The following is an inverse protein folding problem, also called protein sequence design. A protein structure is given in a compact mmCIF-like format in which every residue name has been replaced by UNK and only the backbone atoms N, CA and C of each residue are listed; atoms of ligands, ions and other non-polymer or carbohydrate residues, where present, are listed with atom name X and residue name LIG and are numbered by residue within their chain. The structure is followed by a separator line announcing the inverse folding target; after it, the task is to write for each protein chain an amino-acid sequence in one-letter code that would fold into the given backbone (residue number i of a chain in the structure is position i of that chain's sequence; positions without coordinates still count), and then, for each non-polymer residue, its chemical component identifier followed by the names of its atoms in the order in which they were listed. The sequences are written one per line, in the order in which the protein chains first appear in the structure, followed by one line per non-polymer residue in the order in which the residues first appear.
data_IF_928280383326
#
_entry.id   IF_928280383326
#
_cell.length_a   1.000
_cell.length_b   1.000
_cell.length_c   1.000
_cell.angle_alpha   90.00
_cell.angle_beta   90.00
_cell.angle_gamma   90.00
#
_symmetry.space_group_name_H-M   'P 1'
#
loop_
_entity.id
_entity.type
_entity.pdbx_description
1 polymer ?
#
# COMPACT_ATOMS: atom_id res chain seq x y z
N UNK A 1 -5.67 37.36 28.19
CA UNK A 1 -6.15 35.52 28.68
C UNK A 1 -7.00 35.02 27.38
N UNK A 2 -8.22 35.58 27.22
CA UNK A 2 -9.21 35.84 25.91
C UNK A 2 -8.49 35.28 24.65
N UNK A 3 -7.76 36.64 24.28
CA UNK A 3 -7.30 36.56 22.59
C UNK A 3 -6.10 35.48 22.77
N UNK A 4 -5.62 34.81 23.97
CA UNK A 4 -4.53 33.52 24.21
C UNK A 4 -5.74 32.38 24.18
N UNK A 5 -6.38 32.32 24.30
CA UNK A 5 -7.60 31.05 24.32
C UNK A 5 -8.15 30.67 22.96
N UNK A 6 -8.82 32.21 22.60
CA UNK A 6 -9.02 32.34 21.09
C UNK A 6 -8.50 31.74 20.04
N UNK A 7 -6.83 32.04 20.43
CA UNK A 7 -5.73 31.79 19.30
C UNK A 7 -5.05 30.02 19.67
N UNK A 8 -5.28 29.91 20.66
CA UNK A 8 -5.25 28.14 21.00
C UNK A 8 -6.11 27.52 19.98
N UNK A 9 -7.48 27.78 20.22
CA UNK A 9 -8.62 27.15 19.92
C UNK A 9 -8.53 27.18 18.21
N UNK A 10 -8.37 28.46 17.93
CA UNK A 10 -8.07 28.10 15.99
C UNK A 10 -6.47 27.65 15.80
N UNK A 11 -5.31 27.61 16.46
CA UNK A 11 -4.79 26.73 16.08
C UNK A 11 -5.06 25.25 16.28
N UNK A 12 -5.88 24.82 17.32
CA UNK A 12 -6.04 23.56 17.36
C UNK A 12 -7.15 23.23 16.31
N UNK A 13 -8.00 23.96 15.89
CA UNK A 13 -8.99 23.91 14.61
C UNK A 13 -8.20 23.51 13.07
N UNK A 14 -7.34 24.37 12.89
CA UNK A 14 -6.65 23.81 12.38
C UNK A 14 -5.67 23.33 12.45
N UNK A 15 -5.20 23.08 13.18
CA UNK A 15 -4.36 20.91 13.22
C UNK A 15 -5.44 19.85 13.36
N UNK A 16 -6.97 20.04 13.56
CA UNK A 16 -7.58 18.92 12.94
C UNK A 16 -7.94 18.76 11.69
N UNK A 17 -7.73 19.83 10.80
CA UNK A 17 -8.01 19.94 9.65
C UNK A 17 -6.58 19.31 8.92
N UNK A 18 -5.43 19.61 9.46
CA UNK A 18 -4.11 18.89 8.93
C UNK A 18 -4.02 17.17 8.88
N UNK A 19 -4.84 16.61 9.81
CA UNK A 19 -4.60 15.07 10.02
C UNK A 19 -5.62 14.57 9.11
N UNK A 20 -6.97 15.27 8.34
CA UNK A 20 -7.92 15.11 7.65
C UNK A 20 -7.11 14.46 6.52
N UNK A 21 -5.47 15.09 5.71
CA UNK A 21 -5.11 15.14 5.00
C UNK A 21 -3.88 14.29 4.79
N UNK A 22 -3.50 13.94 5.99
CA UNK A 22 -2.59 12.72 5.71
C UNK A 22 -3.49 11.32 5.58
N UNK A 23 -3.16 10.38 5.19
CA UNK A 23 -4.04 9.11 5.31
C UNK A 23 -2.99 7.88 6.21
N UNK A 24 -3.92 7.89 7.60
CA UNK A 24 -3.28 6.93 8.15
C UNK A 24 -2.55 5.81 7.07
N UNK A 25 -1.22 5.22 7.70
CA UNK A 25 -0.27 3.85 6.99
C UNK A 25 -1.93 2.78 6.97
N UNK A 26 -1.43 1.93 6.27
CA UNK A 26 -3.16 0.87 6.17
C UNK A 26 -2.76 0.37 7.57
N UNK A 27 -3.50 0.15 8.55
CA UNK A 27 -3.82 0.15 9.55
C UNK A 27 -3.15 -1.74 10.06
N UNK A 28 -2.20 -1.67 10.82
CA UNK A 28 -1.58 -2.79 11.45
C UNK A 28 -2.22 -3.86 11.26
N UNK A 29 -2.49 -5.14 10.73
CA UNK A 29 -2.74 -6.18 10.41
C UNK A 29 -3.53 -6.59 8.98
N UNK A 30 -3.85 -5.60 7.77
CA UNK A 30 -4.61 -5.58 6.84
C UNK A 30 -3.88 -6.79 5.88
N UNK A 31 -2.76 -6.95 6.28
CA UNK A 31 -1.97 -8.48 5.17
C UNK A 31 -1.65 -9.35 6.34
N UNK A 32 -1.22 -11.03 6.06
CA UNK A 32 -0.56 -11.64 6.77
C UNK A 32 0.81 -10.97 6.84
N UNK A 33 1.56 -11.47 8.19
CA UNK A 33 2.87 -10.83 8.69
C UNK A 33 3.28 -11.22 7.25
N UNK A 34 3.81 -12.97 6.91
CA UNK A 34 4.63 -13.31 5.92
C UNK A 34 4.25 -11.95 4.44
N UNK A 35 3.44 -11.78 4.24
CA UNK A 35 3.01 -10.96 2.97
C UNK A 35 3.17 -9.67 2.95
N UNK A 36 3.22 -8.94 4.34
CA UNK A 36 3.59 -7.82 4.91
C UNK A 36 4.75 -7.81 5.03
N UNK A 37 5.75 -8.27 5.29
CA UNK A 37 7.26 -8.73 4.96
C UNK A 37 7.45 -8.10 3.41
N UNK A 38 7.05 -9.35 2.83
CA UNK A 38 7.78 -9.11 1.36
C UNK A 38 7.09 -7.90 0.72
N UNK A 39 5.83 -7.28 1.06
CA UNK A 39 5.49 -5.97 0.55
C UNK A 39 6.44 -4.85 1.06
N UNK A 40 6.56 -5.02 2.74
CA UNK A 40 7.62 -3.39 3.23
C UNK A 40 9.26 -3.61 2.36
N UNK A 41 9.44 -5.56 2.12
CA UNK A 41 11.01 -4.96 1.41
C UNK A 41 11.03 -5.13 0.42
N UNK A 42 10.11 -5.03 -0.62
CA UNK A 42 9.70 -5.16 -2.25
C UNK A 42 9.19 -4.28 -3.00
N UNK A 43 7.77 -3.00 -2.02
CA UNK A 43 6.89 -2.99 -2.98
C UNK A 43 6.86 -1.11 -2.55
N UNK A 44 6.84 -0.85 -1.27
CA UNK A 44 6.76 0.01 -0.43
C UNK A 44 7.58 0.77 -0.67
N UNK A 45 8.59 1.06 -1.17
CA UNK A 45 9.73 1.95 -1.72
C UNK A 45 9.00 2.91 -2.33
N UNK A 46 7.76 2.33 -3.66
CA UNK A 46 7.67 2.82 -4.72
C UNK A 46 5.92 3.11 -4.76
N UNK A 47 4.78 1.90 -3.73
CA UNK A 47 3.77 2.24 -3.54
C UNK A 47 3.13 2.56 -2.31
N UNK A 48 3.49 3.82 -1.59
CA UNK A 48 3.19 4.51 -0.39
C UNK A 48 3.30 5.97 -0.95
N UNK A 49 2.36 6.79 -0.40
CA UNK A 49 2.22 8.09 -1.00
C UNK A 49 3.89 9.05 -0.37
N UNK A 50 4.49 8.40 0.36
CA UNK A 50 5.89 8.69 1.20
C UNK A 50 7.05 9.08 -0.06
N UNK A 51 6.96 7.81 -1.02
CA UNK A 51 8.34 7.76 -1.73
C UNK A 51 7.57 7.69 -3.16
N UNK A 52 6.31 6.82 -3.09
CA UNK A 52 6.14 6.50 -4.66
C UNK A 52 5.97 7.92 -5.88
N UNK A 53 5.88 7.66 -6.79
CA UNK A 53 5.44 8.43 -8.22
C UNK A 53 4.49 8.67 -8.72
N UNK A 54 4.16 9.28 -9.10
CA UNK A 54 2.71 9.42 -9.40
C UNK A 54 1.68 8.46 -10.20
N UNK A 55 2.47 7.60 -11.14
CA UNK A 55 2.11 6.64 -11.89
C UNK A 55 2.32 5.56 -10.94
N UNK A 56 2.84 5.15 -10.54
CA UNK A 56 3.10 4.02 -9.15
C UNK A 56 1.70 4.10 -8.28
N UNK A 57 1.46 5.53 -7.84
CA UNK A 57 0.24 5.19 -6.63
C UNK A 57 -0.68 5.28 -7.35
N UNK A 58 -1.05 5.85 -8.50
CA UNK A 58 -1.93 5.84 -9.22
C UNK A 58 -2.40 4.29 -9.81
N UNK A 59 -1.53 3.36 -9.78
CA UNK A 59 -1.56 2.28 -10.18
C UNK A 59 -1.94 1.58 -9.27
N UNK A 60 -0.88 1.71 -8.21
CA UNK A 60 -1.57 0.58 -7.03
C UNK A 60 -1.19 1.41 -5.52
N UNK A 61 -1.53 2.03 -4.39
CA UNK A 61 -1.12 3.03 -3.22
C UNK A 61 -1.31 1.73 -2.02
N UNK A 62 -0.74 1.20 -1.38
CA UNK A 62 -0.79 0.32 -0.25
C UNK A 62 -1.49 1.10 0.64
N UNK A 63 -1.25 2.73 1.25
CA UNK A 63 -1.64 2.99 2.35
C UNK A 63 -2.97 3.59 2.11
N UNK A 64 -3.61 3.49 0.72
CA UNK A 64 -4.85 3.38 0.24
C UNK A 64 -5.90 2.25 0.45
N UNK A 65 -5.31 0.87 0.74
CA UNK A 65 -5.78 0.09 0.72
C UNK A 65 -7.03 -0.34 1.02
N UNK A 66 -7.19 0.15 2.34
CA UNK A 66 -8.78 -0.07 3.11
C UNK A 66 -10.16 0.97 2.92
N UNK A 67 -9.55 1.91 1.90
CA UNK A 67 -10.07 3.26 1.37
C UNK A 67 -10.72 2.85 -0.21
N UNK A 68 -9.78 1.48 -0.58
CA UNK A 68 -10.59 1.10 -2.20
C UNK A 68 -11.75 0.48 -1.88
N UNK A 69 -12.81 0.60 -3.16
CA UNK A 69 -14.02 -0.31 -3.03
C UNK A 69 -13.27 -1.73 -3.14
N UNK A 70 -14.35 -2.92 -2.54
CA UNK A 70 -13.89 -4.01 -2.87
C UNK A 70 -13.40 -4.76 -4.03
N UNK A 71 -14.24 -4.44 -5.34
CA UNK A 71 -13.95 -4.38 -6.46
C UNK A 71 -13.05 -4.09 -6.79
N UNK A 72 -12.60 -3.23 -6.46
CA UNK A 72 -10.82 -2.13 -6.87
C UNK A 72 -9.92 -2.96 -6.12
N UNK A 73 -10.43 -3.38 -4.67
CA UNK A 73 -9.01 -4.69 -4.06
C UNK A 73 -9.30 -5.37 -4.78
N UNK A 74 -10.06 -6.57 -5.23
CA UNK A 74 -9.77 -7.51 -6.16
C UNK A 74 -9.13 -7.28 -7.17
N UNK A 75 -9.36 -6.19 -7.86
CA UNK A 75 -8.81 -6.27 -9.33
C UNK A 75 -7.13 -5.98 -8.90
N UNK A 76 -7.03 -5.22 -7.96
CA UNK A 76 -5.05 -4.65 -7.73
C UNK A 76 -4.59 -6.53 -7.14
N UNK A 77 -5.34 -7.20 -6.62
CA UNK A 77 -4.73 -8.71 -6.18
C UNK A 77 -4.91 -9.36 -7.28
N UNK A 78 -5.77 -8.88 -8.23
CA UNK A 78 -5.37 -9.90 -9.48
C UNK A 78 -4.04 -9.37 -10.09
N UNK A 79 -4.07 -7.88 -10.40
CA UNK A 79 -2.60 -7.44 -11.08
C UNK A 79 -1.59 -7.83 -10.01
N UNK A 80 -1.66 -7.40 -9.34
CA UNK A 80 -0.19 -7.74 -8.17
C UNK A 80 0.39 -9.38 -8.72
N UNK A 81 -0.80 -10.18 -8.37
CA UNK A 81 -0.55 -11.50 -8.68
C UNK A 81 0.28 -11.73 -10.07
N UNK A 82 -0.31 -11.19 -11.11
CA UNK A 82 0.37 -11.56 -12.99
C UNK A 82 1.17 -10.47 -12.78
N UNK A 83 2.11 -9.59 -12.49
CA UNK A 83 3.12 -9.00 -12.70
C UNK A 83 4.37 -9.62 -11.50
N UNK A 84 3.74 -9.86 -10.62
CA UNK A 84 4.87 -10.67 -9.60
C UNK A 84 4.78 -11.99 -10.57
N UNK A 85 4.09 -12.70 -10.76
CA UNK A 85 4.27 -14.14 -11.12
C UNK A 85 4.94 -14.14 -12.76
N UNK A 86 4.47 -12.75 -13.52
CA UNK A 86 5.71 -12.44 -14.76
C UNK A 86 6.56 -11.59 -14.63
N UNK A 87 7.41 -11.87 -13.62
CA UNK A 87 8.60 -11.36 -12.66
C UNK A 87 8.78 -9.92 -13.29
N UNK A 88 7.66 -8.96 -13.53
CA UNK A 88 7.60 -7.84 -13.80
C UNK A 88 8.17 -6.62 -12.97
N UNK A 89 7.55 -7.05 -11.81
CA UNK A 89 7.84 -6.36 -10.30
C UNK A 89 8.71 -7.08 -9.68
N UNK A 90 9.57 -6.61 -8.88
CA UNK A 90 9.81 -4.72 -8.96
C UNK A 90 10.46 -4.75 -10.63
N UNK A 91 10.79 -3.68 -11.04
CA UNK A 91 11.46 -3.30 -12.35
C UNK A 91 12.87 -4.06 -12.35
N UNK A 92 13.02 -4.35 -13.55
CA UNK A 92 14.76 -4.34 -13.37
C UNK A 92 15.57 -2.96 -13.47
N UNK A 93 15.04 -2.08 -14.04
CA UNK A 93 15.86 -0.78 -13.81
C UNK A 93 16.16 -0.07 -12.45
N UNK A 94 15.11 -0.64 -11.59
CA UNK A 94 14.94 -0.02 -10.26
C UNK A 94 15.90 -1.28 -9.55
N UNK A 95 15.97 -2.58 -9.88
CA UNK A 95 16.36 -3.94 -8.90
C UNK A 95 18.63 -3.49 -9.32
N UNK A 96 18.40 -2.66 -10.38
CA UNK A 96 19.96 -2.74 -11.39
C UNK A 96 21.15 -1.39 -9.67
N UNK A 97 19.61 -0.44 -9.00
CA UNK A 97 20.08 -0.12 -7.95
C UNK A 97 19.79 -0.43 -6.90
N UNK A 98 18.85 -1.52 -6.87
CA UNK A 98 18.25 -2.30 -5.07
C UNK A 98 18.53 -3.72 -5.23
N UNK A 99 19.31 -4.62 -5.75
CA UNK A 99 19.24 -5.85 -5.89
C UNK A 99 19.05 -6.59 -4.48
N UNK A 100 19.11 -6.06 -3.76
CA UNK A 100 18.48 -6.65 -2.40
C UNK A 100 16.60 -6.49 -2.63
N UNK A 101 15.83 -5.90 -3.36
CA UNK A 101 14.80 -5.84 -3.48
C UNK A 101 14.21 -6.81 -3.91
N UNK A 102 14.95 -7.61 -4.80
CA UNK A 102 14.24 -8.74 -5.78
C UNK A 102 13.62 -9.75 -4.87
N UNK A 103 12.51 -10.16 -5.15
CA UNK A 103 11.52 -11.13 -4.93
C UNK A 103 12.56 -12.42 -5.29
N UNK A 104 12.41 -13.54 -4.26
CA UNK A 104 13.01 -14.57 -4.76
C UNK A 104 11.98 -15.67 -5.15
N UNK A 105 12.44 -16.90 -5.93
CA UNK A 105 11.27 -17.51 -6.54
C UNK A 105 9.82 -18.18 -5.89
N UNK A 106 10.30 -18.15 -4.11
CA UNK A 106 9.61 -18.40 -2.95
C UNK A 106 8.71 -17.69 -2.33
N UNK A 107 9.21 -16.47 -2.86
CA UNK A 107 8.60 -15.12 -2.63
C UNK A 107 7.87 -14.64 -3.52
N UNK A 108 7.69 -14.35 -4.72
CA UNK A 108 6.84 -14.74 -5.60
C UNK A 108 5.65 -15.52 -5.79
N UNK A 109 6.13 -16.95 -5.56
CA UNK A 109 5.08 -17.83 -5.48
C UNK A 109 4.11 -17.58 -4.28
N UNK A 110 4.78 -17.79 -3.19
CA UNK A 110 3.81 -17.08 -1.93
C UNK A 110 2.78 -15.58 -2.38
N UNK A 111 3.58 -15.04 -2.87
CA UNK A 111 2.84 -13.06 -2.86
C UNK A 111 1.51 -14.14 -4.02
N UNK A 112 2.07 -14.44 -5.46
CA UNK A 112 0.95 -14.92 -6.14
C UNK A 112 -0.09 -15.59 -5.94
N UNK A 113 -0.07 -16.68 -5.29
CA UNK A 113 -0.65 -17.66 -4.39
C UNK A 113 -1.93 -16.75 -3.73
N UNK A 114 -1.15 -15.96 -2.34
CA UNK A 114 -2.07 -15.25 -1.66
C UNK A 114 -2.88 -14.33 -1.88
N UNK A 115 -2.44 -13.50 -3.21
CA UNK A 115 -3.45 -12.63 -4.18
C UNK A 115 -4.42 -13.29 -5.02
N UNK A 116 -4.59 -14.56 -4.84
CA UNK A 116 -5.77 -15.34 -5.45
C UNK A 116 -6.39 -16.14 -4.85
N UNK A 117 -5.94 -16.52 -3.60
CA UNK A 117 -6.88 -16.84 -2.52
C UNK A 117 -7.59 -15.10 -1.75
N UNK A 118 -6.85 -14.26 -1.73
CA UNK A 118 -7.03 -13.39 -0.99
C UNK A 118 -8.88 -12.71 -1.56
N UNK A 119 -8.47 -12.20 -2.89
CA UNK A 119 -9.30 -12.30 -4.33
C UNK A 119 -10.51 -12.98 -4.46
N UNK A 120 -10.34 -14.43 -4.37
CA UNK A 120 -11.48 -15.30 -4.10
C UNK A 120 -12.34 -14.99 -3.02
N UNK A 121 -11.84 -15.09 -1.76
CA UNK A 121 -12.49 -14.13 -0.27
C UNK A 121 -13.10 -13.24 -0.87
N UNK A 122 -12.75 -12.00 -1.12
CA UNK A 122 -13.36 -10.97 -1.22
C UNK A 122 -14.23 -10.96 -2.01
N UNK A 123 -14.57 -11.79 -3.22
CA UNK A 123 -15.23 -12.09 -4.20
C UNK A 123 -16.47 -12.63 -3.59
N UNK A 124 -16.23 -13.48 -2.31
CA UNK A 124 -17.47 -14.49 -1.55
C UNK A 124 -18.07 -14.08 -0.36
N UNK A 125 -17.25 -12.42 0.01
CA UNK A 125 -17.92 -11.77 0.95
C UNK A 125 -19.07 -10.94 0.80
N UNK A 126 -19.67 -10.70 -0.43
CA UNK A 126 -20.90 -10.09 -0.95
C UNK A 126 -22.11 -10.84 -0.73
#
# INVERSE_FOLDING_TARGET
MKKQLVLLLAIGILFISFQSFNPEPPSEGVFPDEISAILKSSCYDCHTAATGSEKSLKALDFEQWDQYRLTKQIGLLGDIGKVVEEGKMPPGKYLEKKPDRKLSEAQKKLLADWTKEEADKLMQAD
#
